data_IF_450633666350
#
_entry.id   IF_450633666350
#
_cell.length_a   1.000
_cell.length_b   1.000
_cell.length_c   1.000
_cell.angle_alpha   90.00
_cell.angle_beta   90.00
_cell.angle_gamma   90.00
#
_symmetry.space_group_name_H-M   'P 1'
#
loop_
_entity.id
_entity.type
_entity.pdbx_description
1 polymer ?
#
# COMPACT_ATOMS: atom_id res chain seq x y z
N UNK A 1 -19.79 8.78 8.95
CA UNK A 1 -19.62 10.08 10.25
C UNK A 1 -18.26 10.33 9.72
N UNK A 2 -17.96 11.38 8.99
CA UNK A 2 -17.07 12.26 8.28
C UNK A 2 -16.22 12.92 9.49
N UNK A 3 -15.06 11.93 10.24
CA UNK A 3 -14.60 12.69 11.72
C UNK A 3 -13.58 13.53 10.64
N UNK A 4 -13.29 15.30 11.36
CA UNK A 4 -12.18 15.76 10.49
C UNK A 4 -10.67 15.35 11.10
N UNK A 5 -9.86 14.89 10.00
CA UNK A 5 -8.64 14.00 10.28
C UNK A 5 -7.75 15.50 9.91
N UNK A 6 -7.13 15.35 10.64
CA UNK A 6 -5.80 16.52 10.83
C UNK A 6 -4.92 16.13 11.13
N UNK A 7 -3.28 16.35 10.45
CA UNK A 7 -2.51 15.69 10.71
C UNK A 7 -1.29 17.31 11.26
N UNK A 8 0.00 17.00 11.58
CA UNK A 8 1.19 17.61 12.17
C UNK A 8 2.10 17.64 11.16
N UNK A 9 2.77 18.80 11.19
CA UNK A 9 4.09 18.11 10.66
C UNK A 9 4.50 17.56 11.68
N UNK A 10 5.83 16.45 11.19
CA UNK A 10 6.40 15.69 11.58
C UNK A 10 5.82 14.25 12.65
N UNK A 11 4.29 14.49 12.31
CA UNK A 11 3.38 12.86 12.21
C UNK A 11 3.61 12.03 11.50
N UNK A 12 3.72 10.71 11.72
CA UNK A 12 4.19 9.80 10.78
C UNK A 12 2.48 8.91 10.42
N UNK A 13 2.74 9.14 9.16
CA UNK A 13 1.84 8.37 8.67
C UNK A 13 1.93 7.02 7.49
N UNK A 14 0.72 6.41 7.08
CA UNK A 14 0.70 5.69 6.20
C UNK A 14 0.44 6.29 4.79
N UNK A 15 0.85 6.11 3.77
CA UNK A 15 0.30 6.64 2.36
C UNK A 15 -0.45 5.27 2.07
N UNK A 16 -1.51 5.58 1.71
CA UNK A 16 -2.28 4.54 0.93
C UNK A 16 -2.08 4.28 -0.96
N UNK A 17 -1.76 2.98 -1.15
CA UNK A 17 -1.97 2.63 -2.26
C UNK A 17 -3.27 1.97 -3.11
N UNK A 18 -2.90 2.13 -4.17
CA UNK A 18 -4.22 1.22 -5.54
C UNK A 18 -3.20 0.11 -6.21
N UNK A 19 -2.85 -1.08 -5.91
CA UNK A 19 -2.62 -1.98 -6.97
C UNK A 19 -3.90 -1.56 -7.97
N UNK A 20 -3.22 -1.26 -9.41
CA UNK A 20 -3.70 -1.08 -10.51
C UNK A 20 -4.23 -2.55 -11.15
N UNK A 21 -5.78 -2.10 -11.36
CA UNK A 21 -6.39 -2.74 -12.66
C UNK A 21 -5.93 -3.18 -13.72
N UNK A 22 -5.44 -4.24 -14.03
CA UNK A 22 -4.37 -3.99 -15.34
C UNK A 22 -2.98 -4.32 -15.08
N UNK A 23 -2.84 -5.57 -15.05
CA UNK A 23 -2.66 -6.35 -15.73
C UNK A 23 -2.21 -8.11 -15.47
N UNK A 24 -3.05 -9.18 -15.75
CA UNK A 24 -2.79 -10.19 -15.65
C UNK A 24 -3.89 -10.58 -14.64
N UNK A 25 -5.15 -11.00 -15.23
CA UNK A 25 -6.34 -11.54 -13.87
C UNK A 25 -5.76 -13.07 -13.26
N UNK A 26 -4.89 -13.11 -12.21
CA UNK A 26 -5.61 -14.06 -11.69
C UNK A 26 -6.47 -13.91 -10.84
N UNK A 27 -7.70 -14.50 -11.55
CA UNK A 27 -8.89 -14.48 -10.58
C UNK A 27 -8.87 -14.61 -9.07
N UNK A 28 -9.59 -13.55 -8.24
CA UNK A 28 -10.08 -14.07 -7.09
C UNK A 28 -8.73 -12.25 -6.37
N UNK A 29 -9.37 -11.19 -6.20
CA UNK A 29 -9.34 -10.11 -5.31
C UNK A 29 -8.15 -10.77 -4.64
N UNK A 30 -6.45 -9.51 -4.29
CA UNK A 30 -5.53 -9.60 -3.61
C UNK A 30 -5.97 -9.78 -2.19
N UNK A 31 -6.37 -10.59 -1.61
CA UNK A 31 -6.82 -10.81 -0.22
C UNK A 31 -5.69 -10.18 0.77
N UNK A 32 -4.27 -10.09 0.41
CA UNK A 32 -3.08 -10.01 0.77
C UNK A 32 -2.01 -8.59 0.45
N UNK A 33 -2.75 -8.13 -0.87
CA UNK A 33 -2.26 -6.91 -1.18
C UNK A 33 -2.17 -5.71 0.07
N UNK A 34 -0.95 -5.23 0.68
CA UNK A 34 -0.91 -4.03 1.26
C UNK A 34 -1.78 -3.06 0.69
N UNK A 35 -2.61 -2.59 1.40
CA UNK A 35 -3.48 -1.24 1.05
C UNK A 35 -2.62 0.02 1.26
N UNK A 36 -1.92 0.10 2.48
CA UNK A 36 -1.38 0.93 2.71
C UNK A 36 0.47 0.32 2.92
N UNK A 37 1.53 1.14 2.41
CA UNK A 37 2.71 1.16 2.94
C UNK A 37 3.36 2.37 3.63
N UNK A 38 4.31 1.77 4.00
CA UNK A 38 5.57 2.91 4.96
C UNK A 38 4.82 3.66 5.83
N UNK A 39 5.52 3.65 7.35
CA UNK A 39 5.30 5.29 7.73
C UNK A 39 6.11 6.15 7.28
N UNK A 40 5.72 7.05 6.77
CA UNK A 40 6.40 8.25 5.79
C UNK A 40 6.04 9.55 6.77
N UNK A 41 6.91 10.58 7.12
CA UNK A 41 7.02 11.88 7.87
C UNK A 41 6.42 12.53 7.27
N UNK A 42 5.62 13.53 7.49
CA UNK A 42 4.63 14.94 6.86
C UNK A 42 5.89 15.78 6.89
N UNK A 43 6.60 16.27 6.04
CA UNK A 43 7.33 17.14 6.37
C UNK A 43 6.88 18.57 5.65
N UNK A 44 5.51 18.97 5.32
CA UNK A 44 4.93 20.51 5.84
C UNK A 44 3.74 20.03 5.14
N UNK A 45 2.46 21.13 5.53
CA UNK A 45 1.25 20.87 5.57
C UNK A 45 0.86 22.06 4.27
N UNK A 46 0.59 21.87 3.97
CA UNK A 46 0.62 22.51 1.94
C UNK A 46 -0.71 23.45 2.24
N UNK A 47 -1.40 23.16 2.13
CA UNK A 47 -2.83 22.89 2.87
C UNK A 47 -4.19 22.67 3.82
N UNK A 48 -5.27 23.15 4.12
CA UNK A 48 -6.44 22.20 4.12
C UNK A 48 -6.10 21.17 4.54
N UNK A 49 -6.40 20.16 3.02
CA UNK A 49 -6.31 18.61 2.65
C UNK A 49 -5.21 18.33 1.93
N UNK A 50 -4.24 19.38 1.81
CA UNK A 50 -2.58 18.65 0.93
C UNK A 50 -1.18 18.48 2.13
N UNK A 51 -0.85 17.44 2.11
CA UNK A 51 0.69 17.40 3.03
C UNK A 51 1.36 16.59 2.28
N UNK A 52 2.65 17.07 2.19
CA UNK A 52 4.12 16.90 1.71
C UNK A 52 4.60 15.48 2.65
N UNK A 53 5.19 14.65 2.20
CA UNK A 53 5.78 13.43 2.79
C UNK A 53 6.97 13.52 2.49
N UNK A 54 8.02 13.42 3.45
CA UNK A 54 9.52 12.77 3.49
C UNK A 54 9.49 11.05 2.81
N UNK A 55 9.59 10.73 1.18
CA UNK A 55 9.21 9.96 0.49
C UNK A 55 10.72 9.63 0.65
N UNK A 56 11.06 8.43 0.63
CA UNK A 56 12.98 7.69 0.43
C UNK A 56 13.24 8.14 -1.49
N UNK A 57 14.69 7.69 -1.29
CA UNK A 57 15.00 7.89 -2.57
C UNK A 57 14.47 7.52 -3.45
N UNK A 58 14.09 5.84 -3.52
CA UNK A 58 13.53 5.14 -3.92
C UNK A 58 12.45 5.25 -4.82
N UNK A 59 11.34 6.00 -4.14
CA UNK A 59 10.03 6.57 -4.67
C UNK A 59 10.57 8.29 -5.33
N UNK A 60 11.53 8.82 -5.55
CA UNK A 60 12.19 9.91 -6.48
C UNK A 60 11.07 10.34 -7.14
N UNK A 61 10.22 9.44 -8.18
CA UNK A 61 9.28 9.56 -9.22
C UNK A 61 7.71 10.04 -9.04
N UNK A 62 7.81 9.64 -7.55
CA UNK A 62 6.62 9.87 -7.17
C UNK A 62 6.55 11.29 -5.97
N UNK A 63 5.45 12.13 -7.07
CA UNK A 63 5.21 13.36 -6.26
C UNK A 63 5.18 13.40 -4.03
N UNK A 64 5.58 14.06 -3.83
CA UNK A 64 5.54 14.20 -2.26
C UNK A 64 4.52 14.35 -1.92
N UNK A 65 3.78 15.40 -2.25
CA UNK A 65 1.94 15.66 -1.90
C UNK A 65 1.02 15.29 -2.34
N UNK A 66 0.35 14.76 -0.90
CA UNK A 66 -0.79 13.84 -0.91
C UNK A 66 -1.70 14.52 -0.14
N UNK A 67 -2.99 14.18 -0.86
CA UNK A 67 -4.75 14.42 -0.42
C UNK A 67 -4.83 13.55 0.78
N UNK A 68 -5.50 14.33 1.78
CA UNK A 68 -5.27 13.88 3.17
C UNK A 68 -6.27 12.57 3.21
N UNK A 69 -7.03 12.10 2.18
CA UNK A 69 -8.10 10.90 2.35
C UNK A 69 -7.31 9.73 1.53
N UNK A 70 -5.80 10.05 1.44
CA UNK A 70 -4.71 8.88 1.24
C UNK A 70 -3.68 8.78 1.88
N UNK A 71 -3.93 9.30 3.05
CA UNK A 71 -2.79 9.10 4.59
C UNK A 71 -4.11 8.37 5.69
N UNK A 72 -3.01 7.97 6.31
CA UNK A 72 -4.13 7.53 7.87
C UNK A 72 -2.61 7.29 8.40
N UNK A 73 -3.21 8.25 9.79
CA UNK A 73 -2.43 8.18 11.18
C UNK A 73 -1.84 6.77 11.58
N UNK A 74 -0.10 6.32 11.71
CA UNK A 74 0.72 5.93 12.56
C UNK A 74 0.53 5.88 13.80
N UNK A 75 -0.19 4.70 14.30
CA UNK A 75 -0.70 4.58 15.90
C UNK A 75 0.55 3.56 16.24
N UNK A 76 1.69 4.05 16.93
CA UNK A 76 2.83 3.15 17.01
C UNK A 76 3.78 3.41 17.21
N UNK A 77 5.19 3.76 17.80
CA UNK A 77 6.60 3.79 18.46
C UNK A 77 7.08 3.88 16.99
N UNK A 78 7.19 5.03 16.60
CA UNK A 78 8.29 4.87 15.24
C UNK A 78 9.41 3.95 15.06
N UNK A 79 10.41 4.03 15.98
CA UNK A 79 11.29 2.42 16.17
C UNK A 79 11.16 1.73 15.99
N UNK A 80 9.88 0.51 15.94
CA UNK A 80 9.19 -0.52 15.83
C UNK A 80 8.43 -0.59 14.62
N UNK A 81 8.10 0.67 13.49
CA UNK A 81 7.73 0.56 12.26
C UNK A 81 8.99 -0.33 11.38
N UNK A 82 8.89 -1.42 11.35
CA UNK A 82 9.34 -2.21 10.26
C UNK A 82 9.16 -1.75 8.77
N UNK A 83 10.33 -1.18 8.14
CA UNK A 83 10.22 -0.48 6.82
C UNK A 83 9.60 -1.70 6.11
N UNK A 84 8.49 -1.50 5.49
CA UNK A 84 7.68 -2.61 4.52
C UNK A 84 8.53 -2.36 3.62
N UNK A 85 9.14 -3.78 3.40
CA UNK A 85 10.20 -4.29 2.03
C UNK A 85 9.44 -3.64 0.83
N UNK A 86 10.46 -2.64 0.02
CA UNK A 86 10.83 -2.13 -1.16
C UNK A 86 9.48 -2.46 -1.71
N UNK A 87 8.68 -1.76 -1.83
CA UNK A 87 7.49 -2.03 -3.14
C UNK A 87 8.36 -1.06 -4.09
N UNK A 88 8.57 -1.46 -5.64
CA UNK A 88 8.04 -0.49 -6.45
C UNK A 88 7.07 0.14 -6.85
N UNK A 89 7.07 1.36 -6.60
CA UNK A 89 5.74 1.93 -6.60
C UNK A 89 6.26 2.99 -7.62
N UNK A 90 5.01 2.49 -8.92
CA UNK A 90 4.96 3.54 -10.34
C UNK A 90 4.76 4.87 -10.04
N UNK A 91 5.07 6.18 -10.85
CA UNK A 91 4.72 7.39 -10.53
C UNK A 91 3.25 7.56 -10.35
N UNK A 92 2.15 6.51 -10.36
CA UNK A 92 0.77 6.89 -10.34
C UNK A 92 0.17 6.15 -8.78
N UNK A 93 0.89 5.64 -8.27
CA UNK A 93 1.16 5.16 -6.97
C UNK A 93 0.56 3.56 -6.92
N UNK A 94 1.05 2.89 -8.01
CA UNK A 94 0.62 1.70 -8.12
C UNK A 94 1.77 0.87 -8.55
N UNK A 95 1.80 -0.42 -8.43
CA UNK A 95 2.69 -1.32 -8.15
C UNK A 95 2.57 -2.59 -8.73
N UNK A 96 3.52 -3.63 -9.07
CA UNK A 96 3.37 -4.89 -9.67
C UNK A 96 3.52 -5.93 -8.40
N UNK A 97 2.30 -6.62 -8.93
CA UNK A 97 2.49 -7.81 -7.66
C UNK A 97 2.81 -9.15 -8.56
N UNK A 98 4.57 -9.10 -7.43
CA UNK A 98 5.07 -10.29 -7.84
C UNK A 98 5.16 -11.28 -7.08
N UNK A 99 4.35 -12.75 -6.39
CA UNK A 99 4.26 -13.49 -5.79
C UNK A 99 5.87 -13.65 -4.94
N UNK A 100 6.28 -13.57 -3.96
CA UNK A 100 7.93 -14.22 -3.32
C UNK A 100 8.04 -14.96 -3.57
N UNK A 101 7.41 -16.08 -3.49
CA UNK A 101 7.51 -17.46 -3.98
C UNK A 101 6.28 -18.43 -3.71
N UNK A 102 5.67 -19.02 -4.82
CA UNK A 102 4.60 -20.12 -5.18
C UNK A 102 4.78 -21.38 -4.30
N UNK A 103 4.26 -22.17 -3.36
CA UNK A 103 4.97 -23.10 -2.64
C UNK A 103 4.39 -24.13 -3.34
N UNK A 104 3.34 -24.33 -3.59
CA UNK A 104 1.97 -25.33 -3.99
C UNK A 104 1.11 -24.63 -4.82
N UNK A 105 0.55 -25.56 -5.95
CA UNK A 105 -0.60 -25.35 -6.63
C UNK A 105 -1.46 -26.94 -6.65
N UNK A 106 -2.96 -26.71 -5.92
CA UNK A 106 -3.40 -27.67 -5.57
C UNK A 106 -4.74 -27.31 -6.25
N UNK A 107 -5.59 -28.34 -6.97
CA UNK A 107 -6.70 -27.88 -7.97
C UNK A 107 -8.00 -28.78 -6.81
N UNK A 108 -8.64 -28.10 -6.09
CA UNK A 108 -9.80 -28.34 -5.63
C UNK A 108 -10.83 -28.80 -6.11
N UNK A 109 -11.40 -29.88 -6.06
CA UNK A 109 -12.76 -30.39 -6.80
C UNK A 109 -14.03 -29.99 -5.95
N UNK A 110 -14.86 -29.25 -6.63
CA UNK A 110 -16.05 -28.96 -6.33
C UNK A 110 -17.52 -29.91 -6.80
N UNK A 111 -18.30 -29.71 -5.98
CA UNK A 111 -19.29 -30.85 -6.74
C UNK A 111 -20.35 -30.18 -8.00
N UNK A 112 -19.23 -29.08 -8.02
CA UNK A 112 -19.79 -28.66 -10.03
C UNK A 112 -18.36 -28.15 -10.44
N UNK A 113 -17.66 -27.98 -9.82
CA UNK A 113 -16.56 -27.15 -10.58
C UNK A 113 -14.86 -27.23 -9.50
N UNK A 114 -14.39 -27.22 -10.84
CA UNK A 114 -12.79 -27.52 -10.07
C UNK A 114 -12.26 -25.76 -9.93
N UNK A 115 -11.53 -25.66 -8.75
CA UNK A 115 -10.79 -24.61 -8.72
C UNK A 115 -9.21 -24.66 -7.96
N UNK A 116 -8.37 -23.81 -8.71
CA UNK A 116 -7.22 -23.74 -8.50
C UNK A 116 -6.86 -23.20 -7.09
N UNK A 117 -6.07 -23.42 -6.75
CA UNK A 117 -5.66 -22.79 -5.38
C UNK A 117 -3.63 -22.73 -5.24
N UNK A 118 -3.29 -21.63 -5.04
CA UNK A 118 -2.24 -21.85 -4.58
C UNK A 118 -2.21 -21.18 -3.21
N UNK A 119 -0.26 -22.29 -2.86
CA UNK A 119 -0.11 -21.61 -1.53
C UNK A 119 1.24 -21.38 -2.12
N UNK A 120 1.06 -19.69 -1.34
CA UNK A 120 2.30 -18.37 -1.37
C UNK A 120 3.13 -18.71 0.27
N UNK A 121 4.59 -18.43 0.15
CA UNK A 121 5.17 -18.35 1.32
C UNK A 121 4.66 -16.80 1.91
#
# INVERSE_FOLDING_TARGET
>A
RRRALEFKVDDWVYLKVSPIKGVIRFGKNGKLSPRYIGPYRIAKRIGSVAYELELPQELVAVHPVFHISMLKKCMGDPSLIVQTKNVEIKDNLSYEEIPVQILDRQVCKLRTKEVASVKVL
#
